data_IF_872163065316
#
_entry.id   IF_872163065316
#
_cell.length_a   1.000
_cell.length_b   1.000
_cell.length_c   1.000
_cell.angle_alpha   90.00
_cell.angle_beta   90.00
_cell.angle_gamma   90.00
#
_symmetry.space_group_name_H-M   'P 1'
#
loop_
_entity.id
_entity.type
_entity.pdbx_description
1 polymer ?
#
# COMPACT_ATOMS: atom_id res chain seq x y z
N UNK A 1 -14.24 -51.56 -5.55
CA UNK A 1 -12.97 -50.88 -5.04
C UNK A 1 -12.50 -51.05 -3.66
N UNK A 2 -11.20 -52.33 -3.66
CA UNK A 2 -11.36 -53.05 -2.32
C UNK A 2 -10.79 -52.12 -1.34
N UNK A 3 -10.49 -52.24 -0.21
CA UNK A 3 -10.37 -51.34 1.09
C UNK A 3 -8.80 -50.81 1.12
N UNK A 4 -8.14 -51.68 0.53
CA UNK A 4 -6.89 -51.54 0.79
C UNK A 4 -6.68 -50.71 -0.53
N UNK A 5 -7.41 -49.93 -0.76
CA UNK A 5 -7.43 -48.53 -2.02
C UNK A 5 -7.61 -47.22 -1.21
N UNK A 6 -8.79 -47.03 -0.06
CA UNK A 6 -8.89 -46.52 0.92
C UNK A 6 -7.75 -45.98 1.73
N UNK A 7 -7.49 -47.28 2.06
CA UNK A 7 -6.20 -46.96 3.14
C UNK A 7 -5.09 -45.96 2.78
N UNK A 8 -4.92 -46.35 1.72
CA UNK A 8 -3.78 -45.56 0.96
C UNK A 8 -4.38 -44.29 -0.21
N UNK A 9 -4.97 -43.72 -0.11
CA UNK A 9 -5.67 -42.33 -0.55
C UNK A 9 -5.92 -41.76 1.15
N UNK A 10 -6.52 -42.30 1.87
CA UNK A 10 -6.71 -41.49 3.65
C UNK A 10 -4.78 -41.10 4.09
N UNK A 11 -3.77 -42.29 3.56
CA UNK A 11 -2.55 -42.01 4.12
C UNK A 11 -2.06 -41.12 3.10
N UNK A 12 -1.85 -40.98 2.07
CA UNK A 12 -1.74 -40.26 0.73
C UNK A 12 -2.04 -38.54 1.53
N UNK A 13 -3.36 -38.26 1.48
CA UNK A 13 -3.88 -37.21 1.77
C UNK A 13 -3.97 -36.75 3.34
N UNK A 14 -3.05 -37.89 4.16
CA UNK A 14 -2.48 -36.86 5.04
C UNK A 14 -1.52 -36.66 4.95
N UNK A 15 -1.01 -37.57 4.28
CA UNK A 15 0.85 -36.82 4.14
C UNK A 15 1.07 -35.94 3.19
N UNK A 16 0.18 -35.46 2.26
CA UNK A 16 -0.21 -34.37 1.70
C UNK A 16 -0.26 -32.81 2.50
N UNK A 17 -1.01 -33.27 3.42
CA UNK A 17 -1.49 -32.12 4.51
C UNK A 17 -0.06 -31.76 5.63
N UNK A 18 0.71 -32.67 5.62
CA UNK A 18 2.00 -32.66 6.36
C UNK A 18 3.01 -31.73 5.92
N UNK A 19 3.17 -31.58 4.31
CA UNK A 19 4.46 -30.65 3.83
C UNK A 19 3.75 -29.26 4.75
N UNK A 20 5.29 -29.00 5.73
CA UNK A 20 5.24 -27.96 6.13
C UNK A 20 5.32 -27.07 4.40
N UNK A 21 4.45 -25.81 5.01
CA UNK A 21 4.61 -25.08 4.22
C UNK A 21 5.97 -24.40 4.47
N UNK A 22 6.67 -24.22 3.39
CA UNK A 22 7.98 -23.38 4.01
C UNK A 22 7.73 -22.02 3.30
N UNK A 23 6.93 -21.05 4.50
CA UNK A 23 6.99 -19.50 4.26
C UNK A 23 8.42 -19.06 3.98
N UNK A 24 8.43 -18.23 2.73
CA UNK A 24 9.62 -18.03 2.66
C UNK A 24 10.45 -16.76 3.34
N UNK A 25 11.56 -16.73 3.98
CA UNK A 25 11.76 -15.62 4.83
C UNK A 25 11.57 -14.25 4.44
N UNK A 26 11.43 -12.41 4.43
CA UNK A 26 11.48 -11.99 3.81
C UNK A 26 12.57 -12.10 3.18
N UNK A 27 12.91 -12.07 2.02
CA UNK A 27 14.50 -11.94 1.24
C UNK A 27 14.67 -10.15 0.85
N UNK A 28 15.96 -9.99 0.70
CA UNK A 28 16.38 -8.24 0.81
C UNK A 28 15.88 -8.23 -0.62
N UNK A 29 15.28 -7.49 -1.08
CA UNK A 29 14.99 -6.98 -2.79
C UNK A 29 15.47 -5.79 -3.11
N UNK A 30 15.98 -4.83 -4.31
CA UNK A 30 15.95 -3.76 -4.43
C UNK A 30 14.20 -2.88 -4.19
N UNK A 31 14.23 -1.57 -3.85
CA UNK A 31 13.25 -1.00 -3.45
C UNK A 31 12.38 -0.34 -4.51
N UNK A 32 12.89 -0.43 -5.77
CA UNK A 32 12.59 -0.10 -7.20
C UNK A 32 13.17 -0.82 -8.55
N UNK A 33 13.00 -0.76 -9.63
CA UNK A 33 13.46 -1.24 -10.66
C UNK A 33 14.54 -0.08 -11.27
N UNK A 34 14.73 0.86 -10.63
CA UNK A 34 15.87 1.87 -10.67
C UNK A 34 16.60 2.27 -9.39
N UNK A 35 17.69 2.86 -9.33
CA UNK A 35 18.70 3.16 -8.30
C UNK A 35 17.84 4.24 -7.82
N UNK A 36 17.56 4.15 -6.28
CA UNK A 36 16.95 4.78 -5.50
C UNK A 36 17.07 4.69 -3.76
N UNK A 37 18.03 6.01 -2.96
CA UNK A 37 17.94 5.72 -1.34
C UNK A 37 17.72 7.13 -0.34
N UNK A 38 17.78 6.92 0.44
CA UNK A 38 18.05 7.85 1.39
C UNK A 38 19.00 7.55 2.55
N UNK A 39 19.69 8.68 2.63
CA UNK A 39 21.06 9.23 3.77
C UNK A 39 20.32 10.44 4.21
N UNK A 40 21.51 10.88 5.25
CA UNK A 40 21.39 11.91 6.18
C UNK A 40 20.56 11.23 7.45
N UNK A 41 19.85 11.34 8.09
CA UNK A 41 19.14 10.99 10.11
C UNK A 41 20.05 12.11 10.73
N UNK A 42 19.83 13.50 10.27
CA UNK A 42 20.48 14.56 11.72
C UNK A 42 19.43 14.80 11.88
N UNK A 43 19.37 14.64 13.26
CA UNK A 43 18.22 14.65 14.24
C UNK A 43 18.39 16.01 15.47
N UNK A 44 17.41 16.70 15.68
CA UNK A 44 17.39 16.90 17.03
C UNK A 44 16.15 17.26 17.70
N UNK A 45 16.30 17.22 19.32
CA UNK A 45 15.03 16.94 20.38
C UNK A 45 14.28 18.46 20.44
N UNK A 46 13.34 18.73 20.11
CA UNK A 46 12.48 19.60 19.91
C UNK A 46 11.47 19.86 20.86
N UNK A 47 11.54 18.92 21.59
CA UNK A 47 10.08 19.40 22.81
C UNK A 47 10.43 19.98 23.99
N UNK A 48 9.80 21.21 24.26
CA UNK A 48 10.08 22.07 25.79
C UNK A 48 11.35 22.71 25.43
N UNK A 49 11.84 22.99 23.90
CA UNK A 49 12.78 23.71 24.04
C UNK A 49 12.68 24.96 22.89
N UNK A 50 12.99 25.99 22.87
CA UNK A 50 13.07 27.15 22.24
C UNK A 50 14.34 26.87 20.82
N UNK A 51 15.14 26.72 20.77
CA UNK A 51 16.26 26.24 20.33
C UNK A 51 16.83 24.90 20.51
N UNK A 52 17.18 24.34 18.95
CA UNK A 52 18.04 22.76 18.79
C UNK A 52 18.44 23.45 17.35
N UNK A 53 19.68 22.58 17.19
CA UNK A 53 20.37 22.66 15.88
C UNK A 53 21.27 21.27 15.97
N UNK A 54 21.66 20.45 15.25
CA UNK A 54 22.53 19.72 14.84
C UNK A 54 23.19 19.39 13.42
N UNK A 55 24.43 19.35 13.42
CA UNK A 55 24.83 18.79 12.12
C UNK A 55 25.60 18.13 11.92
N UNK A 56 25.80 17.43 10.60
CA UNK A 56 26.61 15.77 10.35
C UNK A 56 27.46 15.93 8.85
N UNK A 57 28.18 15.16 8.98
CA UNK A 57 28.66 14.80 7.38
C UNK A 57 28.46 13.69 7.09
N UNK A 58 28.70 13.36 5.88
CA UNK A 58 28.29 11.92 5.11
C UNK A 58 29.09 11.12 5.76
N UNK A 59 30.27 10.97 6.63
CA UNK A 59 30.70 9.82 7.19
C UNK A 59 31.00 9.63 8.43
N UNK A 60 29.54 10.25 8.91
CA UNK A 60 28.88 10.11 10.14
C UNK A 60 27.43 9.80 10.22
N UNK A 61 27.33 10.40 9.07
CA UNK A 61 25.56 9.70 8.87
C UNK A 61 25.41 8.40 9.19
N UNK A 62 23.71 8.26 10.16
CA UNK A 62 23.04 6.72 10.34
C UNK A 62 22.71 6.30 9.43
N UNK A 63 22.98 5.03 9.43
CA UNK A 63 21.79 4.35 8.29
C UNK A 63 20.22 4.76 8.78
N UNK A 64 20.01 4.88 7.63
CA UNK A 64 18.24 4.56 8.07
C UNK A 64 17.31 3.68 8.09
N UNK A 65 16.42 2.90 8.70
CA UNK A 65 15.68 2.36 8.48
C UNK A 65 13.86 2.90 8.88
N UNK A 66 13.38 2.33 7.68
CA UNK A 66 12.20 2.70 7.55
C UNK A 66 10.97 1.53 7.71
N UNK A 67 10.39 1.56 9.16
CA UNK A 67 9.48 0.86 9.10
C UNK A 67 8.11 1.09 8.58
N UNK A 68 7.34 0.14 7.88
CA UNK A 68 5.90 0.08 7.74
C UNK A 68 4.78 -0.66 8.71
N UNK A 69 4.29 -0.29 9.65
CA UNK A 69 3.78 -1.29 10.64
C UNK A 69 2.41 -1.02 10.96
N UNK A 70 1.37 -1.62 11.97
CA UNK A 70 0.14 -1.24 12.41
C UNK A 70 0.20 -1.64 13.89
N UNK A 71 -0.84 -1.03 14.65
CA UNK A 71 -0.93 -1.43 16.50
C UNK A 71 -1.82 -2.49 15.85
N UNK A 72 -2.46 -2.93 14.75
CA UNK A 72 -2.84 -4.58 15.18
C UNK A 72 -2.20 -5.66 14.29
N UNK A 73 -1.38 -5.35 13.61
CA UNK A 73 -0.13 -6.27 13.02
C UNK A 73 0.50 -7.01 14.05
N UNK A 74 0.12 -8.08 14.63
CA UNK A 74 0.84 -9.46 15.29
C UNK A 74 2.36 -9.43 14.85
N UNK A 75 2.58 -9.89 13.44
CA UNK A 75 3.72 -10.21 12.86
C UNK A 75 4.90 -8.99 12.82
N UNK A 76 4.08 -7.60 13.12
CA UNK A 76 4.99 -6.47 12.80
C UNK A 76 6.27 -6.65 14.20
N UNK A 77 5.01 -7.02 15.38
CA UNK A 77 6.22 -7.20 17.36
C UNK A 77 7.71 -8.34 16.57
N UNK A 78 7.89 -8.90 15.42
CA UNK A 78 8.62 -9.81 15.16
C UNK A 78 9.26 -9.42 14.58
N UNK A 79 9.23 -8.68 13.61
CA UNK A 79 10.01 -7.67 12.41
C UNK A 79 10.92 -6.41 13.05
N UNK A 80 10.04 -5.92 13.84
CA UNK A 80 10.93 -4.67 15.19
C UNK A 80 11.53 -5.47 15.73
N UNK A 81 11.16 -6.19 16.83
CA UNK A 81 12.48 -7.38 17.24
C UNK A 81 13.93 -7.59 17.00
N UNK A 82 13.50 -8.40 15.35
CA UNK A 82 14.42 -8.43 14.58
C UNK A 82 15.42 -7.46 14.27
N UNK A 83 14.58 -6.40 13.98
CA UNK A 83 15.00 -5.29 13.65
C UNK A 83 16.66 -4.69 14.73
N UNK A 84 15.31 -4.02 15.63
CA UNK A 84 16.39 -3.94 17.00
C UNK A 84 17.39 -4.47 17.80
N UNK A 85 17.28 -5.46 17.23
CA UNK A 85 18.34 -6.68 17.85
C UNK A 85 19.44 -6.75 16.39
N UNK A 86 19.08 -6.31 15.67
CA UNK A 86 20.05 -6.56 14.35
C UNK A 86 20.93 -4.92 14.49
N UNK A 87 19.73 -4.16 15.30
CA UNK A 87 20.90 -2.23 14.98
C UNK A 87 21.64 -2.31 16.24
N UNK A 88 21.24 -2.92 17.56
CA UNK A 88 22.10 -3.72 18.55
C UNK A 88 23.54 -3.84 18.37
N UNK A 89 23.52 -4.24 17.61
CA UNK A 89 25.04 -5.37 17.02
C UNK A 89 25.95 -4.77 16.29
N UNK A 90 24.80 -3.81 15.29
CA UNK A 90 26.07 -3.01 14.05
C UNK A 90 26.30 -1.89 14.84
N UNK A 91 27.91 -1.76 13.63
CA UNK A 91 28.79 -0.78 14.59
C UNK A 91 28.84 0.59 14.03
N UNK A 92 27.22 1.09 13.43
CA UNK A 92 27.27 2.43 13.49
C UNK A 92 25.91 3.03 14.00
N UNK A 93 25.60 3.88 14.05
CA UNK A 93 24.13 4.22 14.29
C UNK A 93 23.41 4.07 13.52
N UNK A 94 21.91 4.20 13.66
CA UNK A 94 20.63 3.39 13.07
C UNK A 94 19.70 4.83 13.49
N UNK A 95 19.56 5.52 12.79
CA UNK A 95 17.64 6.32 12.57
C UNK A 95 16.88 5.39 12.21
N UNK A 96 15.73 5.09 12.99
CA UNK A 96 14.47 4.46 12.49
C UNK A 96 13.50 5.26 12.48
N UNK A 97 12.95 4.92 11.67
CA UNK A 97 10.88 5.87 11.04
C UNK A 97 10.10 4.59 11.14
N UNK A 98 9.61 4.54 12.29
CA UNK A 98 7.95 3.79 12.35
C UNK A 98 7.00 4.76 11.90
N UNK A 99 6.30 4.14 10.21
CA UNK A 99 5.68 4.64 9.44
C UNK A 99 3.94 3.76 9.93
N UNK A 100 3.27 3.89 10.86
CA UNK A 100 2.16 3.59 11.10
C UNK A 100 1.03 3.67 9.67
N UNK A 101 0.03 2.61 9.35
CA UNK A 101 -0.85 2.63 8.33
C UNK A 101 -1.82 3.95 8.82
N UNK A 102 -2.61 4.56 7.18
CA UNK A 102 -2.81 5.85 7.74
C UNK A 102 -4.01 5.52 6.96
N UNK A 103 -4.07 5.37 5.43
CA UNK A 103 -5.13 5.44 4.64
C UNK A 103 -6.01 3.88 4.60
N UNK A 104 -7.72 4.42 4.64
CA UNK A 104 -8.13 3.49 4.98
C UNK A 104 -8.39 2.51 5.93
N UNK A 105 -7.74 3.08 7.06
CA UNK A 105 -7.40 2.47 8.62
C UNK A 105 -8.35 3.27 9.64
N UNK A 106 -8.74 2.64 10.70
CA UNK A 106 -9.81 2.88 11.78
C UNK A 106 -8.86 2.16 12.90
N UNK A 107 -8.07 1.08 12.92
CA UNK A 107 -7.64 0.29 14.49
C UNK A 107 -6.03 1.05 14.70
N UNK A 108 -5.35 1.84 13.76
CA UNK A 108 -4.04 2.23 14.10
C UNK A 108 -4.30 3.68 14.23
N UNK A 109 -4.30 4.36 15.38
CA UNK A 109 -4.27 6.03 15.36
C UNK A 109 -2.95 6.56 15.43
N UNK A 110 -2.04 6.02 14.76
CA UNK A 110 -0.30 6.61 15.13
C UNK A 110 -0.59 7.11 13.01
N UNK A 111 -1.26 6.59 12.37
CA UNK A 111 -0.73 6.68 11.00
C UNK A 111 -0.66 8.29 10.61
N UNK A 112 -0.24 8.63 9.87
CA UNK A 112 0.48 10.07 8.91
C UNK A 112 -0.32 9.92 7.65
N UNK A 113 -1.28 10.82 7.11
CA UNK A 113 -1.70 10.35 5.68
C UNK A 113 -0.44 10.79 4.55
N UNK A 114 0.23 11.96 4.73
CA UNK A 114 1.27 12.17 4.04
C UNK A 114 2.37 11.28 3.78
N UNK A 115 2.40 10.77 5.12
CA UNK A 115 3.83 9.78 5.23
C UNK A 115 3.33 8.51 4.34
N UNK A 116 2.12 8.30 4.69
CA UNK A 116 2.24 6.82 3.85
C UNK A 116 1.44 7.10 2.56
N UNK A 117 1.40 8.16 1.90
CA UNK A 117 1.29 8.07 0.45
C UNK A 117 2.88 8.05 -0.11
N UNK A 118 3.73 8.88 1.01
CA UNK A 118 4.78 9.00 0.39
C UNK A 118 5.66 7.31 0.27
N UNK A 119 5.27 6.29 1.09
CA UNK A 119 5.86 5.17 1.24
C UNK A 119 5.00 4.58 -0.10
N UNK A 120 3.42 4.68 -0.10
CA UNK A 120 3.32 4.16 -1.03
C UNK A 120 3.66 4.63 -2.52
N UNK A 121 3.81 5.82 -2.42
CA UNK A 121 4.52 6.72 -3.94
C UNK A 121 5.80 6.07 -4.67
N UNK A 122 6.99 5.67 -2.77
CA UNK A 122 8.13 5.00 -3.09
C UNK A 122 8.19 3.48 -3.15
N UNK A 123 7.66 3.35 -3.05
CA UNK A 123 7.81 1.25 -1.92
C UNK A 123 6.67 0.59 -2.23
N UNK A 124 5.44 1.24 -2.97
CA UNK A 124 4.23 0.80 -3.33
C UNK A 124 3.97 -0.23 -4.41
N UNK A 125 4.75 0.04 -5.79
CA UNK A 125 4.77 -0.78 -7.23
C UNK A 125 5.70 -2.38 -6.33
N UNK A 126 6.96 -2.11 -5.71
CA UNK A 126 7.47 -3.32 -5.11
C UNK A 126 7.05 -4.27 -4.23
N UNK A 127 6.24 -3.61 -3.24
CA UNK A 127 5.56 -3.89 -2.54
C UNK A 127 4.42 -4.88 -3.03
N UNK A 128 4.17 -4.41 -3.52
CA UNK A 128 2.99 -5.12 -4.56
C UNK A 128 3.32 -6.17 -5.39
N UNK A 129 4.69 -6.05 -5.78
CA UNK A 129 5.13 -6.94 -6.94
C UNK A 129 5.55 -8.19 -5.82
N UNK A 130 5.98 -8.03 -4.59
CA UNK A 130 6.35 -9.20 -3.69
C UNK A 130 5.27 -9.63 -2.94
N UNK A 131 4.49 -8.41 -2.43
CA UNK A 131 2.98 -9.11 -1.11
C UNK A 131 1.78 -9.19 -1.47
N UNK A 132 1.61 -8.44 -3.46
CA UNK A 132 0.08 -8.38 -3.59
C UNK A 132 -0.07 -7.18 -3.15
N UNK A 133 -0.20 -6.16 -2.37
CA UNK A 133 -0.26 -5.03 -1.71
C UNK A 133 0.46 -4.07 -1.72
N UNK A 134 0.42 -2.31 -1.88
CA UNK A 134 1.24 -1.80 -1.95
C UNK A 134 1.77 -1.35 -0.41
N UNK A 135 1.25 -1.30 0.20
CA UNK A 135 1.15 -1.01 1.79
C UNK A 135 1.05 -2.18 2.92
N UNK A 136 1.84 -2.62 2.62
CA UNK A 136 2.17 -4.15 3.64
C UNK A 136 2.46 -4.64 4.67
N UNK A 137 2.01 -4.21 5.86
CA UNK A 137 2.94 -4.27 7.20
C UNK A 137 3.38 -5.84 7.29
N UNK A 138 4.16 -6.43 8.25
CA UNK A 138 5.76 -5.31 8.23
C UNK A 138 6.36 -5.32 6.97
N UNK A 139 6.78 -4.35 6.61
CA UNK A 139 7.78 -4.13 5.23
C UNK A 139 9.21 -3.11 6.38
N UNK A 140 10.29 -3.63 6.09
CA UNK A 140 11.51 -2.85 6.38
C UNK A 140 12.30 -2.30 5.49
N UNK A 141 12.36 -0.95 5.18
CA UNK A 141 13.36 -0.54 4.41
C UNK A 141 14.64 0.10 5.27
N UNK A 142 16.08 -0.55 4.49
CA UNK A 142 17.04 -0.16 4.76
C UNK A 142 17.76 0.92 3.93
N UNK A 143 18.30 1.87 4.39
CA UNK A 143 18.75 3.43 3.51
C UNK A 143 17.88 3.24 1.76
N UNK A 144 16.62 3.05 2.31
CA UNK A 144 16.05 3.47 1.40
C UNK A 144 16.24 2.71 -0.28
N UNK A 145 16.60 1.73 -0.28
CA UNK A 145 17.86 0.91 -1.15
C UNK A 145 16.72 -0.90 -0.61
N UNK A 146 17.03 -0.94 0.19
CA UNK A 146 16.60 -2.42 0.27
C UNK A 146 15.59 -2.42 0.64
N UNK A 147 14.29 -3.57 0.55
CA UNK A 147 13.18 -3.84 1.31
C UNK A 147 13.01 -5.28 1.56
N UNK A 148 12.56 -5.22 3.02
CA UNK A 148 12.46 -6.59 3.76
C UNK A 148 10.71 -6.43 3.73
N UNK A 149 10.13 -7.15 3.14
CA UNK A 149 8.70 -7.54 3.40
C UNK A 149 8.26 -8.43 3.69
N UNK A 150 6.89 -8.53 4.92
CA UNK A 150 6.72 -9.52 5.59
C UNK A 150 7.48 -10.38 6.60
N UNK A 151 6.88 -11.34 7.73
CA UNK A 151 7.98 -11.74 8.84
C UNK A 151 7.89 -13.28 7.78
N UNK A 152 7.42 -13.43 6.80
CA UNK A 152 7.83 -15.30 6.21
C UNK A 152 7.40 -16.29 7.20
N UNK A 153 6.66 -15.78 8.54
CA UNK A 153 6.34 -16.60 10.10
C UNK A 153 7.33 -16.58 10.49
N UNK A 154 8.63 -15.60 11.03
CA UNK A 154 10.02 -16.09 11.46
C UNK A 154 9.42 -15.14 12.51
N UNK A 155 10.00 -15.63 13.40
CA UNK A 155 10.30 -14.88 15.08
C UNK A 155 11.55 -14.04 15.10
N UNK A 156 11.09 -12.54 16.08
CA UNK A 156 12.57 -12.18 15.56
C UNK A 156 14.31 -12.23 15.43
N UNK A 157 13.99 -13.10 16.70
CA UNK A 157 16.05 -13.73 16.46
C UNK A 157 16.08 -14.51 15.31
N UNK A 158 15.17 -15.14 14.06
CA UNK A 158 14.93 -15.16 13.10
C UNK A 158 15.21 -14.42 11.98
N UNK A 159 14.70 -13.57 12.15
CA UNK A 159 14.73 -11.91 11.08
C UNK A 159 15.92 -11.28 11.28
N UNK A 160 16.44 -11.39 13.00
CA UNK A 160 17.80 -10.84 12.74
C UNK A 160 18.74 -10.51 11.75
N UNK A 161 19.28 -12.00 10.97
CA UNK A 161 20.58 -11.75 10.33
C UNK A 161 19.81 -11.45 8.96
N UNK A 162 18.78 -11.04 8.32
CA UNK A 162 18.21 -10.64 7.24
C UNK A 162 18.67 -8.96 7.16
N UNK A 163 17.86 -8.18 8.40
CA UNK A 163 18.38 -7.02 8.65
C UNK A 163 19.83 -6.45 9.19
N UNK A 164 20.88 -7.59 9.92
CA UNK A 164 22.39 -7.34 9.72
C UNK A 164 23.29 -7.56 8.61
N UNK A 165 22.49 -8.52 7.64
CA UNK A 165 23.10 -8.39 6.68
C UNK A 165 23.05 -7.08 5.31
N UNK A 166 21.95 -6.50 5.69
CA UNK A 166 20.98 -4.92 4.85
C UNK A 166 21.81 -4.09 5.58
N UNK A 167 22.04 -3.77 7.20
CA UNK A 167 22.78 -2.90 7.58
C UNK A 167 24.52 -3.08 7.46
N UNK A 168 25.15 -3.86 7.57
CA UNK A 168 26.09 -3.89 6.70
C UNK A 168 26.89 -3.54 5.57
N UNK A 169 25.67 -3.21 4.66
CA UNK A 169 26.14 -2.92 3.19
C UNK A 169 26.32 -1.42 3.39
N UNK A 170 27.38 -0.70 2.78
CA UNK A 170 27.33 0.78 2.53
C UNK A 170 26.19 0.94 1.16
N UNK A 171 25.41 2.30 2.05
CA UNK A 171 24.30 2.76 0.68
C UNK A 171 25.10 3.33 -0.11
N UNK A 172 24.49 3.49 -1.41
CA UNK A 172 24.94 3.76 -2.43
C UNK A 172 26.52 5.21 -2.77
N UNK A 173 26.00 6.27 -1.71
CA UNK A 173 26.45 7.75 -1.67
C UNK A 173 27.58 7.32 -0.74
N UNK A 174 27.75 6.44 0.12
CA UNK A 174 28.22 6.50 1.60
C UNK A 174 29.85 7.17 1.35
N UNK A 175 30.34 6.42 0.25
CA UNK A 175 31.97 7.32 0.37
C UNK A 175 31.59 8.87 -0.47
N UNK A 176 31.09 9.36 -0.66
CA UNK A 176 30.61 10.52 -1.63
C UNK A 176 30.55 11.69 -0.29
N UNK A 177 30.89 13.02 -0.32
CA UNK A 177 31.28 13.95 0.57
C UNK A 177 29.62 14.58 0.71
N UNK A 178 29.33 14.90 1.83
CA UNK A 178 28.21 15.84 2.31
C UNK A 178 27.86 16.09 3.65
N UNK A 179 27.65 17.47 4.12
CA UNK A 179 27.24 17.97 5.16
C UNK A 179 25.79 18.44 5.51
N UNK A 180 25.27 18.04 6.33
CA UNK A 180 23.81 18.48 6.60
C UNK A 180 23.51 18.90 7.66
N UNK A 181 22.37 20.26 7.79
CA UNK A 181 22.50 20.99 8.96
C UNK A 181 20.94 21.40 9.45
N UNK A 182 20.78 20.75 10.22
CA UNK A 182 18.82 21.35 10.90
C UNK A 182 19.35 21.91 12.36
N UNK A 183 18.07 22.92 11.82
CA UNK A 183 18.27 24.23 13.35
C UNK A 183 16.62 23.91 13.62
N UNK A 184 15.77 24.23 14.78
CA UNK A 184 14.63 25.08 15.15
C UNK A 184 14.46 25.97 16.17
N UNK A 185 13.80 27.00 16.23
CA UNK A 185 13.87 28.09 16.56
C UNK A 185 12.42 28.44 17.16
N UNK A 186 12.10 28.27 18.25
CA UNK A 186 10.35 28.91 18.91
C UNK A 186 10.78 29.49 20.02
N UNK A 187 9.24 30.73 19.95
CA UNK A 187 9.26 31.39 21.11
C UNK A 187 8.42 30.81 22.20
N UNK A 188 7.39 29.42 21.38
CA UNK A 188 6.37 29.14 22.25
C UNK A 188 6.12 27.66 22.19
N UNK A 189 7.39 27.37 21.68
CA UNK A 189 7.86 25.82 22.02
C UNK A 189 7.25 25.00 21.19
N UNK A 190 6.05 25.64 20.39
CA UNK A 190 5.41 24.60 19.28
C UNK A 190 5.76 25.09 18.03
N UNK A 191 5.54 26.79 17.92
CA UNK A 191 5.74 27.46 16.81
C UNK A 191 6.62 28.11 16.36
N UNK A 192 7.85 27.71 14.90
CA UNK A 192 8.99 28.29 15.13
C UNK A 192 9.50 28.35 13.52
N UNK A 193 10.60 28.37 13.40
CA UNK A 193 11.21 28.25 12.17
C UNK A 193 12.03 27.57 12.08
N UNK A 194 11.85 26.27 11.10
CA UNK A 194 12.95 24.98 10.82
C UNK A 194 13.78 25.72 9.73
N UNK A 195 14.89 25.49 9.93
CA UNK A 195 16.29 25.99 8.99
C UNK A 195 16.89 24.46 8.84
N UNK A 196 17.33 24.52 7.53
CA UNK A 196 17.82 23.11 6.87
C UNK A 196 19.19 23.82 5.58
N UNK A 197 20.04 23.19 5.97
CA UNK A 197 21.13 23.10 4.59
C UNK A 197 21.28 21.19 4.42
N UNK A 198 21.93 21.45 3.12
CA UNK A 198 22.56 19.84 2.50
C UNK A 198 23.68 20.75 1.65
N UNK A 199 24.79 20.59 1.75
CA UNK A 199 25.76 20.81 1.10
C UNK A 199 26.68 19.60 0.73
N UNK A 200 26.47 19.52 -0.86
CA UNK A 200 27.09 18.02 -1.69
C UNK A 200 27.73 18.94 -2.29
N UNK A 201 28.25 17.85 -3.71
CA UNK A 201 29.03 18.09 -4.60
C UNK A 201 28.41 17.72 -5.60
N UNK A 202 28.83 17.73 -7.04
CA UNK A 202 28.17 16.99 -8.18
C UNK A 202 27.59 15.68 -8.27
N UNK A 203 27.94 15.23 -7.29
CA UNK A 203 27.06 13.48 -6.87
C UNK A 203 25.76 13.91 -6.91
N UNK A 204 25.48 14.23 -6.23
CA UNK A 204 23.71 14.69 -5.76
C UNK A 204 22.88 14.84 -6.91
N UNK A 205 22.06 13.65 -7.20
CA UNK A 205 21.24 13.82 -8.43
C UNK A 205 20.20 15.18 -8.24
N UNK A 206 19.45 15.38 -8.93
CA UNK A 206 18.79 16.41 -9.76
C UNK A 206 17.55 16.24 -8.70
N UNK A 207 16.86 15.23 -8.72
CA UNK A 207 16.26 14.69 -8.05
C UNK A 207 15.96 14.42 -6.58
N UNK A 208 17.26 14.78 -5.93
CA UNK A 208 17.57 14.54 -4.62
C UNK A 208 16.33 15.45 -4.15
N UNK A 209 15.62 15.21 -3.38
CA UNK A 209 14.43 15.53 -1.99
C UNK A 209 14.57 16.25 -0.54
N UNK A 210 14.59 17.13 0.10
CA UNK A 210 15.10 16.76 1.52
C UNK A 210 13.92 16.78 2.06
N UNK A 211 13.66 15.99 3.09
CA UNK A 211 12.60 15.56 4.10
C UNK A 211 12.86 15.92 5.48
N UNK A 212 11.73 16.74 6.13
CA UNK A 212 11.67 16.45 7.72
C UNK A 212 10.57 15.29 8.21
N UNK A 213 11.12 14.94 8.95
CA UNK A 213 10.04 13.93 9.93
C UNK A 213 9.99 14.33 11.26
N UNK A 214 9.04 14.79 11.77
CA UNK A 214 8.89 14.63 13.08
C UNK A 214 8.36 13.17 13.55
N UNK A 215 9.61 12.60 14.69
CA UNK A 215 9.44 11.40 14.90
C UNK A 215 9.61 11.59 16.97
N UNK A 216 8.13 11.14 17.37
CA UNK A 216 7.98 10.77 18.74
C UNK A 216 8.85 9.71 19.00
N UNK A 217 9.47 9.73 20.34
CA UNK A 217 10.21 8.50 20.62
C UNK A 217 9.65 7.13 21.33
N UNK A 218 8.77 7.26 22.06
CA UNK A 218 7.38 6.19 22.88
C UNK A 218 5.80 6.99 22.50
N UNK A 219 5.14 6.46 22.11
CA UNK A 219 3.54 6.32 22.19
C UNK A 219 3.18 5.19 22.53
N UNK A 220 2.40 5.18 23.83
CA UNK A 220 1.62 4.42 24.47
C UNK A 220 0.45 4.50 24.15
N UNK A 221 -0.07 2.70 23.62
CA UNK A 221 -1.64 2.35 23.17
C UNK A 221 -2.02 0.85 23.38
N UNK A 222 -2.05 1.29 24.72
CA UNK A 222 -2.96 -0.50 25.02
C UNK A 222 -3.92 -1.01 24.47
N UNK A 223 -4.21 -0.39 23.26
CA UNK A 223 -5.87 -0.85 22.86
C UNK A 223 -5.20 -1.76 21.50
N UNK A 224 -3.85 -1.19 21.27
CA UNK A 224 -3.73 -2.18 20.08
C UNK A 224 -3.32 -3.96 20.21
N UNK A 225 -4.27 -4.47 19.17
CA UNK A 225 -4.57 -5.84 19.32
C UNK A 225 -3.34 -7.20 19.10
N UNK A 226 -2.09 -5.98 18.59
CA UNK A 226 -1.16 -7.14 18.86
C UNK A 226 -0.59 -6.92 20.00
N UNK A 227 -0.86 -6.22 20.88
CA UNK A 227 -0.43 -6.55 22.33
C UNK A 227 0.69 -5.74 23.24
N UNK A 228 1.82 -5.15 21.81
CA UNK A 228 2.83 -4.32 22.23
C UNK A 228 2.90 -3.36 23.24
N UNK A 229 1.69 -2.06 23.23
CA UNK A 229 1.47 -1.28 24.27
C UNK A 229 2.49 -0.24 23.85
N UNK A 230 3.75 -0.15 23.67
CA UNK A 230 4.33 0.89 24.02
C UNK A 230 5.14 0.89 22.41
N UNK A 231 4.70 1.90 21.66
CA UNK A 231 5.53 1.86 20.06
C UNK A 231 6.72 2.87 19.91
N UNK A 232 7.37 2.70 19.66
CA UNK A 232 8.78 3.50 19.29
C UNK A 232 8.93 4.08 17.65
N UNK A 233 9.86 5.35 17.80
CA UNK A 233 10.51 6.17 16.72
C UNK A 233 9.04 5.99 15.49
N UNK A 234 7.74 6.81 16.26
CA UNK A 234 6.78 6.89 15.44
C UNK A 234 6.41 8.10 15.02
N UNK A 235 6.44 8.26 13.75
CA UNK A 235 6.27 9.50 12.89
C UNK A 235 4.70 10.05 12.59
N UNK A 236 4.88 10.93 13.54
CA UNK A 236 4.18 11.66 13.57
C UNK A 236 3.66 12.91 12.66
N UNK A 237 4.86 13.67 11.89
CA UNK A 237 4.57 14.73 10.71
C UNK A 237 5.20 14.39 9.34
N UNK A 238 5.48 14.86 8.26
CA UNK A 238 6.19 14.63 7.17
C UNK A 238 6.35 15.98 6.59
N UNK A 239 7.25 16.60 6.50
CA UNK A 239 7.45 17.58 5.44
C UNK A 239 8.33 17.47 4.66
N UNK A 240 7.94 17.84 3.07
CA UNK A 240 8.72 17.46 1.94
C UNK A 240 9.40 19.29 2.08
N UNK A 241 10.76 19.61 1.76
CA UNK A 241 11.59 20.75 1.75
C UNK A 241 11.45 21.25 0.77
N UNK A 242 11.58 22.33 0.39
CA UNK A 242 11.88 23.52 -0.95
C UNK A 242 13.24 23.44 -0.96
N UNK A 243 13.93 22.52 -1.60
CA UNK A 243 15.20 22.44 -2.42
C UNK A 243 16.04 21.89 -1.05
N UNK A 244 17.77 21.89 -1.37
CA UNK A 244 18.95 21.50 -0.50
C UNK A 244 19.17 22.66 0.52
N UNK A 245 18.16 23.99 0.62
CA UNK A 245 18.71 24.64 2.30
C UNK A 245 17.59 26.31 2.10
N UNK A 246 17.28 25.88 3.07
CA UNK A 246 15.75 27.31 3.75
C UNK A 246 15.64 26.87 4.76
N UNK A 247 14.51 28.14 4.86
CA UNK A 247 13.74 27.86 6.53
C UNK A 247 12.33 28.02 6.23
N UNK A 248 11.63 27.54 6.92
CA UNK A 248 9.97 28.13 6.28
C UNK A 248 9.67 28.18 8.27
N UNK A 249 8.41 29.20 8.23
CA UNK A 249 7.87 28.58 9.99
C UNK A 249 7.14 27.18 9.30
N UNK A 250 6.61 26.60 10.92
CA UNK A 250 6.21 25.73 11.01
C UNK A 250 5.90 25.08 12.18
N UNK A 251 5.19 24.50 12.58
CA UNK A 251 4.06 24.35 14.09
C UNK A 251 4.50 22.57 13.95
N UNK A 252 4.59 22.43 15.16
CA UNK A 252 4.74 20.66 15.41
C UNK A 252 3.44 20.14 15.71
N UNK A 253 3.29 19.30 15.13
CA UNK A 253 2.35 18.31 15.73
C UNK A 253 1.87 17.86 17.16
N UNK A 254 1.01 17.96 17.96
CA UNK A 254 0.59 17.36 19.16
C UNK A 254 1.64 15.70 19.03
N UNK A 255 2.64 15.80 20.24
CA UNK A 255 2.81 14.56 20.41
C UNK A 255 1.41 13.27 20.90
N UNK A 256 1.39 12.40 20.86
CA UNK A 256 0.76 11.38 20.88
C UNK A 256 0.01 11.02 22.72
N UNK A 257 1.73 11.02 23.70
CA UNK A 257 1.98 11.11 24.59
C UNK A 257 2.88 11.89 24.98
N UNK A 258 3.31 11.99 26.62
CA UNK A 258 4.68 12.44 26.53
C UNK A 258 5.40 13.74 26.03
N UNK A 259 6.07 13.99 25.85
CA UNK A 259 6.61 15.14 25.46
C UNK A 259 8.19 15.34 25.00
N UNK A 260 8.46 13.80 23.72
CA UNK A 260 9.73 13.48 23.32
C UNK A 260 9.53 13.70 22.13
N UNK A 261 9.20 14.62 21.08
CA UNK A 261 9.15 14.99 19.93
C UNK A 261 10.47 15.15 19.89
N UNK A 262 11.41 14.72 18.54
CA UNK A 262 11.78 15.00 17.46
C UNK A 262 12.20 15.22 15.78
N UNK A 263 12.84 16.29 15.34
CA UNK A 263 13.35 16.48 13.88
C UNK A 263 13.93 15.47 13.47
N UNK A 264 13.53 14.92 12.33
CA UNK A 264 14.78 14.37 11.81
C UNK A 264 14.79 14.69 10.15
N UNK A 265 16.12 15.09 9.38
CA UNK A 265 16.25 15.69 8.41
C UNK A 265 17.11 14.09 7.36
N UNK A 266 16.46 13.75 6.65
CA UNK A 266 17.09 13.29 5.28
C UNK A 266 16.83 13.86 4.09
N UNK A 267 17.88 12.71 3.59
CA UNK A 267 17.58 13.69 1.87
C UNK A 267 17.72 11.83 1.25
N UNK A 268 16.53 12.51 0.08
CA UNK A 268 15.87 11.17 -0.63
C UNK A 268 16.14 11.08 -1.90
N UNK A 269 17.05 10.23 -3.00
CA UNK A 269 17.03 10.62 -3.94
C UNK A 269 16.30 9.45 -4.71
N UNK A 270 16.55 9.41 -6.27
CA UNK A 270 16.46 8.85 -7.64
C UNK A 270 16.84 9.11 -8.74
N UNK A 271 17.17 8.32 -9.32
CA UNK A 271 17.93 8.12 -10.60
C UNK A 271 16.75 7.35 -11.66
N UNK A 272 15.52 7.70 -11.39
CA UNK A 272 14.53 7.34 -12.34
C UNK A 272 14.75 8.11 -14.18
N UNK A 273 14.64 7.50 -14.80
CA UNK A 273 14.59 8.36 -16.05
C UNK A 273 13.80 8.65 -16.77
N UNK A 274 13.33 10.11 -16.51
CA UNK A 274 11.96 10.43 -17.61
C UNK A 274 12.58 10.24 -18.37
N UNK A 275 11.89 9.24 -19.33
CA UNK A 275 12.10 9.12 -20.97
C UNK A 275 10.90 10.60 -21.20
N UNK A 276 11.77 11.24 -22.21
CA UNK A 276 10.93 12.42 -22.75
C UNK A 276 10.79 11.50 -23.89
N UNK A 277 9.62 11.29 -24.09
CA UNK A 277 9.12 11.03 -25.34
C UNK A 277 9.62 11.89 -26.30
N UNK A 278 10.44 11.79 -27.24
CA UNK A 278 11.32 12.56 -28.19
C UNK A 278 10.36 12.80 -29.02
N UNK A 279 10.54 14.63 -28.64
CA UNK A 279 9.75 15.63 -30.21
C UNK A 279 10.77 15.04 -31.14
N UNK A 280 9.68 14.11 -31.75
CA UNK A 280 9.68 14.30 -33.32
C UNK A 280 9.24 15.07 -34.05
N UNK A 281 10.00 16.03 -33.88
CA UNK A 281 10.41 17.10 -35.47
C UNK A 281 10.35 16.40 -36.39
N UNK A 282 9.12 16.22 -37.76
CA UNK A 282 9.14 15.55 -38.56
C UNK A 282 9.87 16.74 -39.64
N UNK A 283 11.11 17.36 -39.93
CA UNK A 283 11.78 18.12 -41.10
C UNK A 283 11.88 17.50 -41.90
N UNK A 284 10.93 16.85 -42.91
CA UNK A 284 11.44 16.42 -44.19
C UNK A 284 9.65 15.92 -44.40
N UNK A 285 9.40 16.38 -45.88
CA UNK A 285 7.98 16.41 -47.16
C UNK A 285 8.10 14.92 -47.31
N UNK A 286 7.57 13.77 -47.12
CA UNK A 286 7.02 13.18 -47.62
C UNK A 286 6.20 11.90 -47.20
N UNK A 287 5.20 12.35 -46.33
CA UNK A 287 4.20 11.79 -45.53
C UNK A 287 2.80 12.25 -46.44
N UNK A 288 2.66 13.48 -46.91
CA UNK A 288 1.33 14.35 -47.17
C UNK A 288 0.85 13.44 -48.17
N UNK A 289 0.80 12.26 -48.92
CA UNK A 289 0.00 11.61 -49.51
C UNK A 289 -0.74 10.53 -49.37
N UNK A 290 -1.19 10.01 -47.98
CA UNK A 290 -1.71 9.06 -47.46
C UNK A 290 -2.90 8.94 -46.09
N UNK A 291 -3.10 10.46 -45.73
CA UNK A 291 -4.25 10.86 -45.01
C UNK A 291 -5.38 11.91 -45.36
N UNK A 292 -4.89 11.71 -46.89
CA UNK A 292 -6.59 12.38 -47.51
C UNK A 292 -7.62 11.09 -47.66
N UNK A 293 -7.80 10.07 -47.40
CA UNK A 293 -9.11 9.01 -47.85
C UNK A 293 -9.64 8.53 -46.69
N UNK A 294 -9.29 8.80 -45.55
CA UNK A 294 -10.31 8.68 -44.55
C UNK A 294 -10.87 9.53 -43.79
N UNK A 295 -11.64 10.54 -44.67
CA UNK A 295 -12.59 11.55 -44.16
C UNK A 295 -13.40 11.42 -42.80
N UNK A 296 -13.52 11.81 -41.85
CA UNK A 296 -14.63 11.83 -41.06
C UNK A 296 -15.50 10.59 -40.66
N UNK A 297 -14.97 9.22 -40.20
CA UNK A 297 -15.61 7.93 -39.57
C UNK A 297 -15.03 6.85 -39.21
N UNK A 298 -13.99 7.62 -38.19
CA UNK A 298 -13.27 6.29 -37.82
C UNK A 298 -12.63 6.65 -36.08
N UNK A 299 -13.66 7.12 -35.44
CA UNK A 299 -13.31 7.42 -33.89
C UNK A 299 -14.89 6.40 -32.78
N UNK A 300 -15.66 6.44 -34.01
CA UNK A 300 -16.90 5.88 -33.45
C UNK A 300 -16.94 3.95 -33.44
N UNK A 301 -15.79 3.61 -33.88
CA UNK A 301 -15.74 2.33 -33.72
C UNK A 301 -15.14 1.56 -32.46
N UNK A 302 -14.78 2.05 -31.58
CA UNK A 302 -14.34 1.31 -30.62
C UNK A 302 -14.99 1.22 -29.12
N UNK A 303 -16.08 2.77 -28.79
CA UNK A 303 -16.99 2.54 -27.84
C UNK A 303 -18.13 2.04 -28.26
N UNK A 304 -18.24 1.43 -29.27
CA UNK A 304 -19.69 0.63 -29.51
C UNK A 304 -19.83 -0.95 -29.71
N UNK A 305 -18.17 -1.55 -29.78
CA UNK A 305 -18.31 -2.84 -29.86
C UNK A 305 -18.48 -3.32 -28.13
N UNK A 306 -17.89 -2.94 -27.13
CA UNK A 306 -18.60 -2.81 -25.63
C UNK A 306 -19.67 -2.73 -24.72
N UNK A 307 -20.78 -1.56 -25.70
CA UNK A 307 -22.12 -1.83 -25.62
C UNK A 307 -23.30 -2.46 -26.16
N UNK A 308 -22.60 -3.21 -27.08
CA UNK A 308 -23.37 -4.19 -27.56
C UNK A 308 -23.60 -5.72 -27.63
N UNK A 309 -22.52 -5.97 -26.49
CA UNK A 309 -22.66 -7.88 -26.05
C UNK A 309 -23.36 -7.73 -24.67
N UNK A 310 -24.26 -6.89 -24.46
CA UNK A 310 -25.56 -6.68 -23.27
C UNK A 310 -27.16 -6.82 -24.15
N UNK A 311 -27.34 -5.97 -24.88
CA UNK A 311 -28.07 -5.62 -25.04
C UNK A 311 -29.03 -6.49 -26.67
N UNK A 312 -29.06 -7.64 -26.54
CA UNK A 312 -30.53 -8.12 -27.37
C UNK A 312 -30.30 -9.84 -26.78
N UNK A 313 -31.14 -9.76 -25.60
CA UNK A 313 -32.53 -10.94 -25.05
C UNK A 313 -33.57 -10.76 -25.94
N UNK A 314 -34.11 -11.11 -27.22
CA UNK A 314 -35.55 -11.78 -27.11
C UNK A 314 -35.40 -13.19 -28.00
N UNK A 315 -36.18 -13.88 -27.37
CA UNK A 315 -37.22 -14.79 -27.69
C UNK A 315 -36.87 -15.09 -29.84
N UNK A 316 -37.00 -16.47 -29.88
CA UNK A 316 -37.01 -17.45 -29.80
C UNK A 316 -37.27 -18.73 -30.40
N UNK A 317 -37.99 -19.75 -29.92
CA UNK A 317 -37.76 -21.37 -29.39
C UNK A 317 -37.30 -22.05 -31.01
N UNK A 318 -36.50 -22.85 -30.89
CA UNK A 318 -36.40 -24.55 -31.60
C UNK A 318 -35.63 -25.29 -31.04
N UNK A 319 -36.43 -26.22 -30.38
CA UNK A 319 -35.75 -27.70 -29.82
C UNK A 319 -34.75 -28.04 -30.11
N UNK A 320 -33.99 -28.65 -29.35
CA UNK A 320 -33.48 -30.55 -28.89
C UNK A 320 -31.90 -30.79 -29.40
N UNK A 321 -31.13 -30.75 -28.85
CA UNK A 321 -30.61 -32.02 -28.17
C UNK A 321 -29.38 -31.50 -26.93
N UNK A 322 -29.98 -31.77 -25.35
CA UNK A 322 -28.78 -32.01 -24.61
C UNK A 322 -28.38 -33.18 -24.18
N UNK A 323 -26.86 -33.10 -24.51
CA UNK A 323 -25.63 -33.72 -23.83
C UNK A 323 -25.19 -33.12 -22.77
N UNK A 324 -25.77 -33.91 -21.71
CA UNK A 324 -25.45 -33.42 -20.18
C UNK A 324 -24.25 -33.62 -19.73
N UNK A 325 -23.20 -32.68 -19.53
CA UNK A 325 -21.91 -32.11 -19.17
C UNK A 325 -21.76 -30.89 -17.93
N UNK A 326 -22.78 -31.35 -16.88
CA UNK A 326 -22.57 -30.66 -15.61
C UNK A 326 -21.31 -30.52 -15.04
N UNK A 327 -20.58 -28.82 -15.49
CA UNK A 327 -19.39 -28.15 -14.66
C UNK A 327 -19.75 -27.18 -13.50
N UNK A 328 -19.10 -27.93 -12.63
CA UNK A 328 -19.34 -26.95 -11.52
C UNK A 328 -18.92 -25.57 -11.50
N UNK A 329 -19.63 -24.44 -10.92
CA UNK A 329 -19.75 -23.15 -11.03
C UNK A 329 -18.81 -22.65 -9.68
N UNK A 330 -17.39 -22.26 -10.15
CA UNK A 330 -16.77 -22.42 -8.94
C UNK A 330 -17.01 -20.89 -8.50
N UNK A 331 -17.94 -20.85 -7.20
CA UNK A 331 -18.50 -19.67 -6.70
C UNK A 331 -17.20 -18.70 -5.99
N UNK A 332 -16.06 -19.41 -5.60
CA UNK A 332 -14.67 -18.59 -5.02
C UNK A 332 -14.56 -17.41 -6.35
N UNK A 333 -14.01 -18.26 -7.48
CA UNK A 333 -13.77 -17.83 -8.69
C UNK A 333 -14.88 -16.12 -8.82
N UNK A 334 -16.02 -16.26 -9.04
CA UNK A 334 -16.85 -15.07 -9.16
C UNK A 334 -16.76 -13.91 -7.65
N UNK A 335 -16.48 -14.73 -6.62
CA UNK A 335 -16.62 -13.47 -5.62
C UNK A 335 -15.14 -12.61 -5.63
N UNK A 336 -13.93 -13.53 -5.61
CA UNK A 336 -13.15 -12.73 -6.17
C UNK A 336 -13.15 -11.93 -7.28
N UNK A 337 -13.55 -12.09 -8.28
CA UNK A 337 -13.56 -10.85 -9.61
C UNK A 337 -14.41 -9.89 -9.01
N UNK A 338 -15.84 -10.00 -8.65
CA UNK A 338 -16.29 -9.20 -7.76
C UNK A 338 -15.71 -8.23 -6.76
N UNK A 339 -14.60 -8.99 -5.71
CA UNK A 339 -14.05 -7.84 -5.11
C UNK A 339 -12.90 -6.83 -5.88
N UNK A 340 -12.39 -7.69 -6.68
CA UNK A 340 -10.98 -7.33 -7.21
C UNK A 340 -11.74 -5.89 -7.77
N UNK A 341 -13.29 -6.18 -8.93
CA UNK A 341 -13.88 -4.61 -9.34
C UNK A 341 -14.40 -3.39 -8.19
N UNK A 342 -14.45 -4.00 -7.17
CA UNK A 342 -14.96 -3.24 -6.13
C UNK A 342 -13.83 -2.49 -5.88
N UNK A 343 -12.28 -3.20 -5.55
CA UNK A 343 -11.01 -2.61 -5.43
C UNK A 343 -10.43 -1.66 -6.38
N UNK A 344 -10.91 -2.00 -7.98
CA UNK A 344 -10.87 -0.99 -8.89
C UNK A 344 -11.50 0.33 -8.98
N UNK A 345 -13.04 -0.38 -8.75
CA UNK A 345 -13.77 1.41 -8.38
C UNK A 345 -13.51 2.15 -7.32
N UNK A 346 -13.08 1.56 -6.44
CA UNK A 346 -12.46 2.20 -5.01
C UNK A 346 -11.45 3.31 -5.54
N UNK A 347 -10.44 2.67 -6.27
CA UNK A 347 -9.02 3.22 -6.59
C UNK A 347 -9.59 4.45 -8.22
N UNK A 348 -10.07 4.06 -8.40
CA UNK A 348 -11.22 5.20 -9.71
C UNK A 348 -11.53 6.38 -8.84
N UNK A 349 -12.29 6.00 -8.12
CA UNK A 349 -13.53 7.39 -7.18
C UNK A 349 -11.83 7.99 -6.55
N UNK A 350 -11.09 7.02 -5.80
CA UNK A 350 -9.78 8.04 -4.90
C UNK A 350 -9.36 9.30 -5.91
N UNK A 351 -9.17 8.68 -7.32
CA UNK A 351 -8.20 9.31 -8.56
C UNK A 351 -9.17 10.68 -8.63
N UNK A 352 -10.47 10.37 -9.02
CA UNK A 352 -10.91 11.35 -9.13
C UNK A 352 -11.44 12.55 -8.46
N UNK A 353 -12.07 11.80 -7.02
CA UNK A 353 -12.02 12.80 -5.97
C UNK A 353 -10.13 13.72 -5.70
N UNK A 354 -9.38 13.12 -5.75
CA UNK A 354 -8.33 13.96 -5.69
C UNK A 354 -7.77 15.39 -6.52
N UNK A 355 -8.13 14.79 -7.80
CA UNK A 355 -8.09 15.69 -8.79
C UNK A 355 -9.45 16.71 -9.01
N UNK A 356 -10.64 16.51 -8.37
CA UNK A 356 -11.78 17.09 -8.02
C UNK A 356 -10.95 18.20 -6.87
N UNK A 357 -10.20 18.57 -6.04
CA UNK A 357 -9.56 19.07 -5.31
C UNK A 357 -8.45 19.83 -5.61
N UNK A 358 -8.08 19.31 -6.07
CA UNK A 358 -6.60 20.10 -6.73
C UNK A 358 -7.42 20.91 -7.80
N UNK A 359 -8.21 20.12 -8.77
CA UNK A 359 -9.24 21.36 -9.45
C UNK A 359 -9.85 22.92 -8.46
N UNK A 360 -10.40 22.13 -7.28
CA UNK A 360 -11.20 23.55 -6.67
C UNK A 360 -10.03 24.45 -6.14
N UNK A 361 -8.78 23.91 -5.71
CA UNK A 361 -7.55 24.57 -5.05
C UNK A 361 -7.27 25.78 -6.22
N UNK A 362 -7.02 25.07 -7.51
CA UNK A 362 -6.69 26.14 -9.13
C UNK A 362 -7.72 27.32 -8.94
N UNK A 363 -9.17 26.43 -8.86
CA UNK A 363 -10.30 27.51 -8.85
C UNK A 363 -10.53 28.65 -7.85
N UNK A 364 -9.88 28.79 -6.49
CA UNK A 364 -9.89 29.05 -5.66
C UNK A 364 -8.65 30.35 -5.21
N UNK A 365 -7.47 29.92 -6.35
CA UNK A 365 -6.12 30.51 -6.32
C UNK A 365 -5.97 31.68 -7.88
N UNK A 366 -7.52 31.68 -8.21
CA UNK A 366 -6.97 32.35 -9.53
C UNK A 366 -7.69 34.00 -9.68
N UNK A 367 -6.60 34.62 -10.05
CA UNK A 367 -6.43 36.89 -10.20
C UNK A 367 -6.04 36.41 -11.85
N UNK A 368 -5.97 35.57 -12.80
CA UNK A 368 -5.11 35.52 -13.72
C UNK A 368 -5.74 34.74 -14.87
N UNK A 369 -7.03 34.04 -14.50
CA UNK A 369 -8.03 33.18 -15.82
C UNK A 369 -8.87 33.68 -16.96
N UNK A 370 -9.00 33.44 -17.75
CA UNK A 370 -10.34 34.47 -18.28
C UNK A 370 -11.62 33.16 -18.01
N UNK A 371 -12.69 33.96 -18.33
CA UNK A 371 -13.94 33.39 -18.45
C UNK A 371 -14.52 32.56 -18.40
N UNK A 372 -14.01 32.40 -19.60
CA UNK A 372 -14.12 31.07 -20.88
C UNK A 372 -13.23 29.88 -20.09
N UNK A 373 -11.70 29.94 -19.56
CA UNK A 373 -11.60 29.56 -19.03
C UNK A 373 -11.79 28.77 -17.51
N UNK A 374 -12.60 29.62 -17.37
CA UNK A 374 -13.06 29.17 -15.65
C UNK A 374 -14.78 28.82 -15.75
N UNK A 375 -15.08 28.51 -17.07
CA UNK A 375 -16.36 28.15 -17.51
C UNK A 375 -15.67 26.65 -17.69
N UNK A 376 -14.92 26.47 -18.48
CA UNK A 376 -14.77 24.58 -18.71
C UNK A 376 -13.99 24.07 -17.78
N UNK A 377 -13.20 24.68 -16.79
CA UNK A 377 -12.95 23.99 -15.49
C UNK A 377 -14.00 23.71 -14.41
N UNK A 378 -14.98 24.75 -14.41
CA UNK A 378 -16.70 24.46 -13.85
C UNK A 378 -16.86 23.47 -14.30
N UNK A 379 -17.03 23.40 -15.76
CA UNK A 379 -17.66 22.13 -16.32
C UNK A 379 -16.95 20.99 -15.87
N UNK A 380 -15.77 20.66 -16.10
CA UNK A 380 -14.92 19.98 -15.69
C UNK A 380 -14.91 19.15 -14.29
N UNK A 381 -14.99 19.96 -13.48
CA UNK A 381 -15.66 19.84 -11.74
C UNK A 381 -16.89 19.00 -11.89
N UNK A 382 -17.73 20.08 -12.68
CA UNK A 382 -19.13 18.66 -12.13
C UNK A 382 -18.97 17.29 -13.08
N UNK A 383 -18.76 17.32 -14.14
CA UNK A 383 -18.51 16.00 -14.75
C UNK A 383 -17.97 15.20 -13.86
N UNK A 384 -17.04 15.66 -13.03
CA UNK A 384 -15.84 14.62 -12.06
C UNK A 384 -16.38 14.37 -10.66
N UNK A 385 -17.51 15.51 -10.44
CA UNK A 385 -18.19 14.77 -9.07
C UNK A 385 -19.30 14.28 -9.58
N UNK A 386 -20.14 14.20 -10.90
CA UNK A 386 -21.31 13.07 -11.18
C UNK A 386 -20.51 11.90 -11.37
N UNK A 387 -19.31 11.34 -12.25
CA UNK A 387 -18.44 10.73 -11.85
C UNK A 387 -18.22 9.56 -10.33
N UNK A 388 -17.52 10.21 -9.76
CA UNK A 388 -17.79 10.19 -8.08
C UNK A 388 -19.11 9.91 -7.81
N UNK A 389 -20.26 10.60 -8.33
CA UNK A 389 -21.23 10.02 -7.27
C UNK A 389 -22.31 8.36 -8.21
N UNK A 390 -21.70 8.71 -9.19
CA UNK A 390 -21.51 7.01 -9.73
C UNK A 390 -20.93 6.22 -9.52
N UNK A 391 -19.78 6.24 -9.25
CA UNK A 391 -19.00 4.69 -8.26
C UNK A 391 -19.38 4.71 -7.38
N UNK A 392 -19.69 5.63 -5.84
CA UNK A 392 -20.79 5.21 -4.98
C UNK A 392 -21.89 4.47 -5.11
N UNK A 393 -22.70 4.91 -5.87
CA UNK A 393 -23.81 4.25 -6.58
C UNK A 393 -23.39 3.03 -7.10
N UNK A 394 -22.67 2.71 -8.09
CA UNK A 394 -22.01 1.22 -8.25
C UNK A 394 -21.52 0.23 -7.29
N UNK A 395 -20.73 0.99 -6.50
CA UNK A 395 -20.42 0.36 -5.13
C UNK A 395 -21.02 -0.24 -4.61
N UNK A 396 -22.05 0.67 -4.13
CA UNK A 396 -23.03 -0.02 -3.20
C UNK A 396 -24.09 -0.95 -3.67
N UNK A 397 -24.34 -0.65 -4.88
CA UNK A 397 -24.98 -1.91 -5.51
C UNK A 397 -24.17 -3.41 -5.91
N UNK A 398 -23.10 -2.95 -6.13
CA UNK A 398 -22.67 -4.21 -6.17
C UNK A 398 -21.84 -5.16 -4.25
N UNK A 399 -21.61 -4.09 -3.16
CA UNK A 399 -21.61 -4.59 -1.88
C UNK A 399 -23.30 -5.32 -1.61
N UNK A 400 -24.05 -4.85 -1.95
CA UNK A 400 -25.49 -5.62 -1.77
C UNK A 400 -25.43 -6.70 -2.06
N UNK A 401 -25.18 -6.87 -3.50
CA UNK A 401 -25.19 -7.77 -4.93
C UNK A 401 -24.35 -9.09 -3.84
N UNK A 402 -22.80 -8.55 -3.80
CA UNK A 402 -22.15 -9.47 -2.60
C UNK A 402 -22.52 -9.89 -1.39
N UNK A 403 -23.52 -9.29 -0.32
CA UNK A 403 -23.88 -9.66 0.90
C UNK A 403 -25.06 -11.03 0.51
N UNK A 404 -25.66 -9.92 -0.26
CA UNK A 404 -26.81 -10.90 -0.90
C UNK A 404 -26.24 -12.87 -1.49
N UNK A 405 -24.96 -12.54 -2.47
CA UNK A 405 -24.65 -13.97 -2.67
C UNK A 405 -23.99 -14.72 -1.58
N UNK A 406 -23.49 -13.86 -0.64
CA UNK A 406 -22.72 -14.18 1.05
C UNK A 406 -24.18 -15.12 1.76
N UNK A 407 -25.30 -14.56 1.72
CA UNK A 407 -26.36 -14.68 2.38
C UNK A 407 -27.34 -16.22 1.95
N UNK A 408 -26.93 -16.08 0.35
CA UNK A 408 -27.33 -17.21 -0.42
C UNK A 408 -26.58 -18.93 -0.25
N UNK A 409 -25.43 -18.04 -0.42
CA UNK A 409 -24.43 -19.61 0.38
C UNK A 409 -24.32 -19.72 1.42
N UNK A 410 -24.80 -19.42 2.68
CA UNK A 410 -24.83 -19.50 3.60
C UNK A 410 -26.00 -20.88 3.66
N UNK A 411 -27.53 -20.06 3.00
CA UNK A 411 -28.66 -21.14 3.05
C UNK A 411 -28.44 -22.16 2.72
N UNK A 412 -27.33 -21.88 1.08
CA UNK A 412 -27.19 -23.55 0.45
C UNK A 412 -26.37 -24.48 1.13
N UNK A 413 -25.50 -23.88 1.67
CA UNK A 413 -24.24 -24.84 2.86
C UNK A 413 -25.07 -24.97 3.91
N UNK A 414 -26.21 -24.13 4.54
CA UNK A 414 -27.05 -24.84 5.77
C UNK A 414 -28.41 -26.17 5.09
N UNK A 415 -28.70 -25.92 3.74
CA UNK A 415 -29.71 -27.23 3.76
C UNK A 415 -28.83 -28.32 3.11
N UNK A 416 -27.65 -28.40 2.55
CA UNK A 416 -27.12 -29.32 2.87
C UNK A 416 -26.39 -29.90 3.97
N UNK A 417 -25.82 -29.33 5.08
CA UNK A 417 -25.60 -29.58 5.94
C UNK A 417 -27.00 -30.58 7.01
N UNK A 418 -28.30 -30.05 6.37
CA UNK A 418 -29.45 -30.72 7.46
C UNK A 418 -29.75 -31.89 6.14
N UNK A 419 -29.60 -31.88 5.23
CA UNK A 419 -30.16 -32.91 4.22
C UNK A 419 -28.80 -34.54 4.49
N UNK A 420 -27.81 -34.40 4.76
CA UNK A 420 -26.66 -35.43 5.40
C UNK A 420 -26.96 -35.88 6.97
N UNK A 421 -27.84 -35.08 7.57
CA UNK A 421 -28.27 -35.43 9.23
C UNK A 421 -29.61 -36.02 9.29
N UNK A 422 -29.90 -36.26 8.03
CA UNK A 422 -31.62 -36.90 8.34
C UNK A 422 -31.43 -38.39 8.01
N UNK A 423 -30.46 -38.62 7.33
CA UNK A 423 -30.45 -40.21 6.91
C UNK A 423 -29.20 -41.55 7.47
N UNK A 424 -29.25 -41.39 9.04
CA UNK A 424 -29.12 -42.51 9.62
C UNK A 424 -29.71 -42.47 10.75
N UNK A 425 -30.62 -43.62 11.58
CA UNK A 425 -31.28 -44.00 12.96
C UNK A 425 -32.67 -44.34 13.01
N UNK A 426 -33.26 -45.13 12.40
CA UNK A 426 -34.05 -46.55 13.61
C UNK A 426 -35.11 -45.42 14.18
N UNK A 427 -35.97 -45.78 13.40
CA UNK A 427 -37.39 -46.59 14.50
C UNK A 427 -38.02 -47.84 13.86
N UNK A 428 -38.42 -48.45 14.73
CA UNK A 428 -39.30 -50.18 14.44
C UNK A 428 -40.59 -49.70 15.01
N UNK A 429 -41.74 -49.98 14.41
CA UNK A 429 -42.95 -50.28 14.43
C UNK A 429 -43.29 -51.83 13.53
N UNK A 430 -43.72 -53.01 14.04
CA UNK A 430 -44.80 -54.08 14.00
C UNK A 430 -44.93 -55.00 12.74
N UNK A 431 -44.39 -55.66 13.01
CA UNK A 431 -45.46 -56.87 12.88
C UNK A 431 -45.75 -58.18 13.66
N UNK A 432 -46.46 -58.37 14.12
CA UNK A 432 -47.45 -59.16 14.88
C UNK A 432 -48.38 -60.29 14.27
N UNK A 433 -47.69 -61.46 13.68
CA UNK A 433 -48.58 -62.66 13.93
C UNK A 433 -48.11 -63.66 14.18
N UNK A 434 -48.73 -64.20 15.92
CA UNK A 434 -49.48 -65.54 16.10
C UNK A 434 -49.07 -66.75 15.12
N UNK A 435 -48.80 -67.38 15.86
CA UNK A 435 -49.68 -68.95 15.99
C UNK A 435 -48.76 -70.13 16.36
N UNK A 436 -48.80 -70.47 17.14
CA UNK A 436 -48.43 -72.06 17.96
C UNK A 436 -49.99 -72.70 17.91
N UNK A 437 -49.82 -74.06 17.60
CA UNK A 437 -50.83 -74.73 16.82
C UNK A 437 -51.49 -74.94 14.96
#
# INVERSE_FOLDING_TARGET
>A
MSTRNWARIVVLSFALLMFPIAIAAPTPVPTADYPQGIFGGVSIEVSNVTNASSESSMAEYSSIAEVYTASWCENCVFAEEGLYAAIAEATGETTVLTFHRAIGEVEDPFGVESADLRWEGRYGKTSKDIVSVMRAPPTIIINGETMHAGSGGLGGDQLKPYYAESLSQPPQFSLESANSSLSWSSEDMASGILTWNLEAGDWLPESTTSIVFVVEASATFEEGSNGLGDYHDVVRDMVELDGNSGSMNYTLPAAWDGEDLSLVLVHQWSEELEIACCDVNPSGPDYLALWLSFGIGGFFAIVFIIGLIISTKKNEELEEAVLDQQVPVDHVAQQQRMQASVNQLDQQRSQAHNEAEQLRKQLSDSTSYTAAQMEAMQAQMQSLQETVAQAEKEKTEMQDELEKAKSTTIVQNITYNIQDSAISGDINATELKEKDD
#
